data_IF_666459815787
#
_entry.id   IF_666459815787
#
_cell.length_a   1.000
_cell.length_b   1.000
_cell.length_c   1.000
_cell.angle_alpha   90.00
_cell.angle_beta   90.00
_cell.angle_gamma   90.00
#
_symmetry.space_group_name_H-M   'P 1'
#
loop_
_entity.id
_entity.type
_entity.pdbx_description
1 polymer ?
#
# COMPACT_ATOMS: atom_id res chain seq x y z
N UNK A 1 14.09 2.11 16.88
CA UNK A 1 13.55 1.41 15.66
C UNK A 1 14.06 0.91 14.72
N UNK A 2 13.86 -0.81 14.42
CA UNK A 2 15.09 -1.59 14.01
C UNK A 2 14.90 -1.23 12.41
N UNK A 3 15.87 0.36 12.02
CA UNK A 3 15.49 0.03 10.55
C UNK A 3 17.28 1.10 10.01
N UNK A 4 18.21 -0.53 10.00
CA UNK A 4 19.75 0.38 9.64
C UNK A 4 19.80 0.22 8.06
N UNK A 5 20.19 0.54 7.38
CA UNK A 5 20.09 1.18 5.88
C UNK A 5 20.56 -0.56 5.21
N UNK A 6 21.40 -1.30 5.62
CA UNK A 6 21.53 -2.57 5.30
C UNK A 6 20.48 -3.62 5.82
N UNK A 7 19.50 -3.45 6.72
CA UNK A 7 18.60 -4.23 7.29
C UNK A 7 17.41 -4.02 6.05
N UNK A 8 17.26 -2.30 5.71
CA UNK A 8 16.46 -1.89 4.65
C UNK A 8 16.69 -2.54 3.04
N UNK A 9 17.70 -2.56 3.03
CA UNK A 9 18.31 -2.99 1.49
C UNK A 9 18.35 -4.71 1.41
N UNK A 10 18.26 -5.31 2.66
CA UNK A 10 18.00 -7.23 2.68
C UNK A 10 16.50 -7.02 2.81
N UNK A 11 16.10 -6.42 3.24
CA UNK A 11 14.51 -5.99 2.95
C UNK A 11 13.70 -6.08 1.70
N UNK A 12 13.99 -4.86 1.24
CA UNK A 12 14.09 -4.66 -0.35
C UNK A 12 14.40 -5.67 -1.55
N UNK A 13 15.39 -6.58 -1.14
CA UNK A 13 16.12 -7.76 -1.72
C UNK A 13 14.62 -8.86 -2.06
N UNK A 14 14.35 -9.29 -0.24
CA UNK A 14 13.52 -10.12 -0.05
C UNK A 14 12.16 -10.13 -0.68
N UNK A 15 12.03 -8.58 -0.52
CA UNK A 15 10.34 -8.41 -1.50
C UNK A 15 10.36 -8.58 -2.72
N UNK A 16 10.89 -8.29 -3.62
CA UNK A 16 11.47 -8.30 -4.99
C UNK A 16 11.68 -10.13 -4.98
N UNK A 17 12.52 -11.02 -4.32
CA UNK A 17 12.25 -12.02 -4.61
C UNK A 17 11.07 -12.66 -4.31
N UNK A 18 10.62 -12.76 -3.40
CA UNK A 18 9.06 -13.24 -2.89
C UNK A 18 8.42 -12.93 -4.14
N UNK A 19 8.17 -11.52 -4.66
CA UNK A 19 7.20 -10.89 -5.61
C UNK A 19 7.62 -11.60 -6.68
N UNK A 20 8.98 -12.09 -7.42
CA UNK A 20 8.89 -12.30 -8.81
C UNK A 20 8.93 -13.91 -8.50
N UNK A 21 9.35 -14.50 -7.76
CA UNK A 21 9.14 -15.74 -7.45
C UNK A 21 7.74 -16.30 -7.33
N UNK A 22 6.76 -15.69 -6.84
CA UNK A 22 5.47 -16.08 -6.64
C UNK A 22 4.76 -15.61 -8.18
N UNK A 23 5.00 -14.73 -8.99
CA UNK A 23 4.69 -14.42 -10.44
C UNK A 23 5.05 -15.39 -11.24
N UNK A 24 6.63 -16.14 -11.29
CA UNK A 24 7.47 -17.18 -11.85
C UNK A 24 6.18 -18.43 -11.37
N UNK A 25 6.11 -18.84 -10.36
CA UNK A 25 5.33 -19.84 -9.96
C UNK A 25 3.64 -20.15 -10.27
N UNK A 26 2.73 -19.40 -10.54
CA UNK A 26 1.34 -18.97 -10.43
C UNK A 26 1.48 -18.48 -12.10
N UNK A 27 2.10 -18.04 -12.65
CA UNK A 27 2.05 -17.75 -14.31
C UNK A 27 2.69 -18.65 -14.98
N UNK A 28 4.09 -18.76 -14.64
CA UNK A 28 5.21 -19.56 -15.67
C UNK A 28 5.21 -21.30 -15.87
N UNK A 29 4.82 -21.48 -14.52
CA UNK A 29 4.63 -22.47 -14.11
C UNK A 29 3.52 -23.33 -14.35
N UNK A 30 2.58 -22.88 -13.41
CA UNK A 30 1.29 -23.19 -13.59
C UNK A 30 0.21 -22.55 -14.85
N UNK A 31 0.93 -21.66 -15.32
CA UNK A 31 0.09 -21.18 -16.47
C UNK A 31 -1.32 -20.24 -16.09
N UNK A 32 -1.70 -20.16 -14.75
CA UNK A 32 -2.52 -19.49 -14.85
C UNK A 32 -2.61 -17.76 -14.51
N UNK A 33 -2.61 -17.64 -16.03
CA UNK A 33 -2.14 -16.16 -16.80
C UNK A 33 -3.25 -15.36 -16.61
N UNK A 34 -2.95 -14.12 -16.18
CA UNK A 34 -3.88 -12.58 -16.35
C UNK A 34 -4.25 -12.36 -17.66
N UNK A 35 -5.69 -12.35 -18.03
CA UNK A 35 -5.90 -12.31 -19.23
C UNK A 35 -6.87 -10.69 -19.40
N UNK A 36 -6.97 -10.16 -20.15
CA UNK A 36 -8.23 -9.09 -20.47
C UNK A 36 -9.57 -9.21 -20.07
N UNK A 37 -10.33 -8.89 -19.86
CA UNK A 37 -11.85 -9.85 -19.59
C UNK A 37 -13.07 -8.41 -19.88
N UNK A 38 -13.67 -8.87 -21.12
CA UNK A 38 -14.67 -7.39 -21.63
C UNK A 38 -16.23 -7.74 -20.76
N UNK A 39 -16.28 -8.11 -19.76
CA UNK A 39 -17.08 -8.03 -18.58
C UNK A 39 -16.93 -6.81 -18.19
N UNK A 40 -15.83 -6.83 -17.77
CA UNK A 40 -15.52 -5.26 -16.28
C UNK A 40 -14.65 -4.60 -16.79
N UNK A 41 -14.06 -4.46 -18.23
CA UNK A 41 -12.72 -4.03 -19.37
C UNK A 41 -11.76 -3.83 -18.00
N UNK A 42 -11.29 -5.07 -17.60
CA UNK A 42 -10.01 -5.41 -16.98
C UNK A 42 -9.68 -6.29 -17.08
N UNK A 43 -8.64 -6.58 -15.96
CA UNK A 43 -7.45 -8.22 -15.81
C UNK A 43 -7.96 -8.91 -15.23
N UNK A 44 -8.54 -10.01 -15.49
CA UNK A 44 -8.67 -11.12 -14.71
C UNK A 44 -7.55 -11.94 -14.53
N UNK A 45 -7.76 -13.24 -13.42
CA UNK A 45 -7.03 -14.19 -13.39
C UNK A 45 -7.92 -15.28 -14.22
N UNK A 46 -7.00 -16.16 -14.76
CA UNK A 46 -7.87 -17.35 -15.36
C UNK A 46 -8.13 -18.51 -14.15
N UNK A 47 -9.25 -18.87 -13.56
CA UNK A 47 -9.95 -19.26 -12.37
C UNK A 47 -10.41 -20.97 -13.53
N UNK A 48 -9.44 -21.72 -13.60
CA UNK A 48 -10.00 -23.32 -13.96
C UNK A 48 -8.72 -24.17 -13.17
N UNK A 49 -10.15 -24.90 -12.76
CA UNK A 49 -9.66 -26.20 -12.06
C UNK A 49 -8.38 -25.77 -10.21
N UNK A 50 -7.58 -26.16 -11.03
CA UNK A 50 -6.05 -25.73 -9.47
C UNK A 50 -5.79 -23.99 -9.84
N UNK A 51 -5.67 -23.62 -11.04
CA UNK A 51 -5.43 -21.95 -10.70
C UNK A 51 -6.91 -21.07 -10.18
N UNK A 52 -7.94 -21.46 -9.41
CA UNK A 52 -8.40 -20.51 -8.70
C UNK A 52 -8.29 -20.79 -7.29
N UNK A 53 -7.86 -21.96 -6.71
CA UNK A 53 -7.13 -21.91 -4.96
C UNK A 53 -5.80 -21.58 -5.18
N UNK A 54 -5.11 -21.83 -6.07
CA UNK A 54 -4.07 -21.24 -5.89
C UNK A 54 -3.33 -19.50 -6.32
N UNK A 55 -4.25 -19.06 -6.99
CA UNK A 55 -4.42 -17.49 -7.62
C UNK A 55 -5.12 -17.05 -6.12
N UNK A 56 -6.43 -17.22 -5.57
CA UNK A 56 -6.95 -16.86 -4.13
C UNK A 56 -5.79 -17.36 -2.89
N UNK A 57 -5.12 -18.19 -3.02
CA UNK A 57 -4.12 -18.40 -1.72
C UNK A 57 -2.79 -17.37 -2.07
N UNK A 58 -2.48 -17.17 -3.17
CA UNK A 58 -1.22 -16.02 -4.01
C UNK A 58 -1.96 -14.57 -3.60
N UNK A 59 -2.82 -14.43 -3.83
CA UNK A 59 -3.17 -12.90 -3.88
C UNK A 59 -3.92 -12.69 -2.65
N UNK A 60 -4.89 -13.10 -2.15
CA UNK A 60 -6.17 -13.25 -0.93
C UNK A 60 -5.03 -13.03 0.34
N UNK A 61 -4.02 -14.16 0.68
CA UNK A 61 -3.30 -14.13 1.72
C UNK A 61 -2.33 -12.70 1.73
N UNK A 62 -1.60 -12.72 0.83
CA UNK A 62 -0.50 -11.57 0.29
C UNK A 62 -1.14 -10.06 0.96
N UNK A 63 -2.42 -9.60 0.22
CA UNK A 63 -3.38 -8.80 0.97
C UNK A 63 -3.47 -8.59 2.41
N UNK A 64 -4.27 -9.65 2.98
CA UNK A 64 -4.74 -9.28 4.55
C UNK A 64 -3.13 -9.85 5.16
N UNK A 65 -2.31 -10.07 4.87
CA UNK A 65 -1.19 -10.79 6.01
C UNK A 65 -0.30 -9.20 5.63
N UNK A 66 -0.19 -8.29 4.58
CA UNK A 66 0.19 -7.12 4.27
C UNK A 66 -0.55 -6.22 5.19
N UNK A 67 -1.56 -5.91 5.00
CA UNK A 67 -2.87 -5.31 5.88
C UNK A 67 -2.53 -5.54 7.46
N UNK A 68 -2.47 -6.66 7.66
CA UNK A 68 -1.80 -6.83 9.14
C UNK A 68 -0.59 -6.32 10.39
N UNK A 69 0.24 -6.47 9.14
CA UNK A 69 1.33 -6.27 9.18
C UNK A 69 1.39 -4.70 9.21
N UNK A 70 1.14 -3.46 8.92
CA UNK A 70 0.97 -2.29 8.12
C UNK A 70 -0.10 -2.07 9.54
N UNK A 71 -1.30 -2.59 9.44
CA UNK A 71 -1.92 -1.83 10.56
C UNK A 71 -1.70 -1.93 11.71
N UNK A 72 -0.79 -2.95 11.93
CA UNK A 72 -0.04 -2.72 13.48
C UNK A 72 1.21 -2.22 13.14
N UNK A 73 2.05 -2.26 12.40
CA UNK A 73 3.14 -1.03 12.46
C UNK A 73 2.49 0.56 12.69
N UNK A 74 1.34 0.82 12.33
CA UNK A 74 0.94 2.39 12.44
C UNK A 74 0.16 2.51 13.44
N UNK A 75 -0.79 1.23 14.27
CA UNK A 75 -0.51 1.19 15.47
C UNK A 75 0.10 1.59 16.71
N UNK A 76 1.16 0.93 16.69
CA UNK A 76 2.75 0.87 17.48
C UNK A 76 2.95 2.39 17.21
N UNK A 77 2.99 2.49 16.02
CA UNK A 77 3.41 4.30 15.68
C UNK A 77 3.09 5.13 16.31
N UNK A 78 1.31 4.81 16.27
CA UNK A 78 0.55 6.30 16.87
C UNK A 78 0.33 6.00 18.11
N UNK A 79 0.75 4.80 18.92
CA UNK A 79 1.01 4.81 20.53
C UNK A 79 2.35 5.43 21.17
N UNK A 80 3.31 5.07 20.30
CA UNK A 80 4.81 5.67 20.59
C UNK A 80 4.61 7.62 20.43
N UNK A 81 3.92 8.22 19.61
CA UNK A 81 3.49 9.17 19.37
C UNK A 81 2.91 9.73 20.58
N UNK A 82 1.97 8.82 20.59
CA UNK A 82 1.06 9.72 22.00
C UNK A 82 2.02 9.62 23.40
N UNK A 83 2.98 8.64 23.82
CA UNK A 83 3.68 8.43 24.47
C UNK A 83 4.77 9.72 24.77
N UNK A 84 5.33 9.39 23.77
CA UNK A 84 6.48 10.34 23.20
C UNK A 84 5.61 12.17 23.69
N UNK A 85 4.43 12.30 23.24
CA UNK A 85 4.16 13.99 23.12
C UNK A 85 3.86 14.37 24.75
N UNK A 86 3.40 13.01 25.45
CA UNK A 86 3.12 13.47 26.55
C UNK A 86 4.60 13.52 27.62
N UNK A 87 5.72 13.09 27.72
CA UNK A 87 6.93 12.99 27.38
C UNK A 87 7.73 14.48 27.62
N UNK A 88 7.17 15.13 26.49
CA UNK A 88 8.08 16.17 25.56
C UNK A 88 7.52 17.52 26.67
N UNK A 89 6.55 17.71 27.88
CA UNK A 89 5.75 18.65 28.04
C UNK A 89 7.05 19.98 28.06
N UNK A 90 8.33 19.64 28.07
CA UNK A 90 9.45 21.24 28.28
C UNK A 90 10.10 21.25 27.39
N UNK A 91 10.16 20.09 26.10
CA UNK A 91 11.10 20.24 25.27
C UNK A 91 12.01 21.23 23.93
N UNK A 92 13.17 21.20 23.68
CA UNK A 92 13.58 22.03 22.80
C UNK A 92 13.01 22.51 21.53
N UNK A 93 13.31 23.53 20.42
CA UNK A 93 13.00 23.71 19.40
C UNK A 93 13.20 22.46 18.78
N UNK A 94 14.26 21.92 18.30
CA UNK A 94 14.37 20.76 17.55
C UNK A 94 13.92 19.72 17.77
N UNK A 95 13.55 18.80 19.42
CA UNK A 95 12.75 18.37 19.50
C UNK A 95 11.50 18.08 18.99
N UNK A 96 10.57 19.30 19.31
CA UNK A 96 9.20 19.91 18.41
C UNK A 96 9.42 20.01 16.82
N UNK A 97 10.21 20.21 16.26
CA UNK A 97 10.23 19.99 15.06
C UNK A 97 10.62 18.43 14.55
N UNK A 98 11.48 18.16 15.18
CA UNK A 98 11.64 16.10 14.60
C UNK A 98 10.01 15.46 14.82
N UNK A 99 9.80 15.73 15.99
CA UNK A 99 8.22 15.27 16.62
C UNK A 99 7.12 15.35 15.16
N UNK A 100 7.01 16.99 14.33
CA UNK A 100 6.24 17.73 13.81
C UNK A 100 6.25 16.82 12.20
N UNK A 101 7.70 16.20 12.32
CA UNK A 101 7.96 15.70 11.13
C UNK A 101 7.75 14.03 11.17
N UNK A 102 7.93 13.58 12.44
CA UNK A 102 7.34 11.96 12.64
C UNK A 102 5.74 11.76 12.48
N UNK A 103 5.00 12.56 13.26
CA UNK A 103 3.59 13.14 13.03
C UNK A 103 3.33 13.17 11.73
N UNK A 104 3.62 13.93 10.92
CA UNK A 104 3.76 14.09 9.39
C UNK A 104 3.66 12.87 8.47
N UNK A 105 4.37 12.12 8.90
CA UNK A 105 5.15 10.89 7.85
C UNK A 105 3.70 9.74 9.29
N UNK A 106 3.82 9.49 9.71
CA UNK A 106 2.72 8.82 10.65
C UNK A 106 1.29 9.10 9.37
N UNK A 107 0.95 10.58 9.26
CA UNK A 107 -0.38 11.19 8.68
C UNK A 107 -0.16 10.14 7.17
N UNK A 108 0.91 10.59 6.83
CA UNK A 108 1.32 9.90 5.51
C UNK A 108 1.13 8.66 5.33
N UNK A 109 1.77 7.73 6.11
CA UNK A 109 1.68 6.05 6.06
C UNK A 109 -0.26 5.86 6.03
N UNK A 110 -0.83 6.20 7.36
CA UNK A 110 -2.01 6.46 7.96
C UNK A 110 -3.51 6.39 6.83
N UNK A 111 -2.67 7.76 5.96
CA UNK A 111 -3.59 8.26 4.75
C UNK A 111 -3.36 6.89 3.54
N UNK A 112 -2.16 6.67 3.17
CA UNK A 112 -1.96 5.41 2.03
C UNK A 112 -2.49 4.27 3.07
N UNK A 113 -2.49 3.71 3.89
CA UNK A 113 -3.43 2.64 4.21
C UNK A 113 -4.70 2.77 4.52
N UNK A 114 -5.46 3.57 4.39
CA UNK A 114 -6.71 3.87 4.44
C UNK A 114 -7.15 3.74 2.99
N UNK A 115 -6.62 4.74 2.35
CA UNK A 115 -6.88 4.40 0.68
C UNK A 115 -6.66 3.29 -0.09
N UNK A 116 -5.78 2.21 0.37
CA UNK A 116 -5.69 0.96 0.41
C UNK A 116 -6.96 0.12 0.43
N UNK A 117 -7.06 0.24 1.93
CA UNK A 117 -8.63 -0.44 2.70
C UNK A 117 -9.86 0.08 1.63
N UNK A 118 -10.05 1.33 1.41
CA UNK A 118 -11.02 1.72 0.22
C UNK A 118 -11.13 0.79 -0.93
N UNK A 119 -9.97 0.70 -1.65
CA UNK A 119 -9.64 0.45 -3.01
C UNK A 119 -10.07 -1.43 -2.65
N UNK A 120 -9.75 -1.84 -1.85
CA UNK A 120 -9.94 -3.35 -1.45
C UNK A 120 -11.44 -3.59 -1.32
N UNK A 121 -12.08 -2.31 -0.24
CA UNK A 121 -13.80 -2.35 -0.02
C UNK A 121 -14.15 -2.31 -1.80
N UNK A 122 -13.56 -1.26 -2.32
CA UNK A 122 -14.21 -1.24 -3.47
C UNK A 122 -14.42 -2.58 -4.20
N UNK A 123 -13.18 -2.84 -4.61
CA UNK A 123 -12.68 -4.04 -5.45
C UNK A 123 -13.76 -5.42 -4.76
N UNK A 124 -13.55 -5.89 -3.57
CA UNK A 124 -13.95 -7.18 -3.59
C UNK A 124 -15.51 -6.76 -2.93
N UNK A 125 -15.94 -5.77 -2.21
CA UNK A 125 -17.02 -6.11 -2.12
C UNK A 125 -18.05 -5.21 -2.57
N UNK A 126 -17.98 -3.88 -3.05
CA UNK A 126 -19.29 -3.05 -4.06
C UNK A 126 -18.93 -3.44 -4.74
N UNK A 127 -17.78 -3.78 -5.79
CA UNK A 127 -17.97 -4.47 -7.06
C UNK A 127 -18.88 -5.13 -7.34
N UNK A 128 -19.25 -6.23 -6.82
CA UNK A 128 -19.91 -7.09 -6.62
C UNK A 128 -21.41 -7.55 -6.14
N UNK A 129 -22.23 -6.19 -6.12
CA UNK A 129 -23.10 -5.79 -6.32
C UNK A 129 -23.61 -4.96 -7.32
N UNK A 130 -22.49 -4.40 -8.27
CA UNK A 130 -22.91 -4.13 -9.73
C UNK A 130 -22.55 -4.94 -11.10
N UNK A 131 -22.80 -6.50 -11.10
CA UNK A 131 -22.48 -7.52 -11.80
C UNK A 131 -22.55 -6.79 -13.04
N UNK A 132 -24.05 -6.12 -13.53
CA UNK A 132 -24.70 -5.72 -14.82
C UNK A 132 -23.55 -4.49 -16.11
N UNK A 133 -23.21 -4.54 -14.62
CA UNK A 133 -22.37 -2.14 -15.23
C UNK A 133 -21.30 -1.92 -14.73
N UNK A 134 -20.84 -2.42 -16.47
CA UNK A 134 -19.28 -2.51 -17.16
C UNK A 134 -18.63 -1.01 -16.74
N UNK A 135 -19.31 0.04 -16.07
CA UNK A 135 -18.72 1.09 -16.14
C UNK A 135 -18.38 1.43 -14.76
N UNK A 136 -19.37 0.95 -14.19
CA UNK A 136 -19.35 1.11 -12.49
C UNK A 136 -18.23 -0.12 -12.11
N UNK A 137 -18.06 -1.05 -12.20
CA UNK A 137 -16.98 -2.63 -12.42
C UNK A 137 -15.54 -1.67 -12.48
N UNK A 138 -15.32 -1.07 -13.55
CA UNK A 138 -14.29 -0.52 -14.40
C UNK A 138 -13.84 0.63 -13.78
N UNK A 139 -14.63 1.57 -13.26
CA UNK A 139 -14.16 2.47 -12.39
C UNK A 139 -13.83 2.03 -10.44
N UNK A 140 -14.86 1.53 -10.15
CA UNK A 140 -14.32 1.03 -8.80
C UNK A 140 -13.03 -0.34 -8.67
N UNK A 141 -13.10 -1.15 -10.24
CA UNK A 141 -11.67 -2.06 -10.17
C UNK A 141 -10.46 -1.55 -10.34
N UNK A 142 -10.94 -0.92 -11.60
CA UNK A 142 -9.18 -0.06 -12.49
C UNK A 142 -8.84 1.05 -11.63
N UNK A 143 -9.77 2.13 -11.57
CA UNK A 143 -9.13 3.45 -10.84
C UNK A 143 -9.32 3.25 -9.65
N UNK A 144 -10.12 2.67 -8.65
CA UNK A 144 -9.49 2.39 -7.79
C UNK A 144 -8.00 1.77 -7.59
N UNK A 145 -7.88 0.88 -8.35
CA UNK A 145 -6.16 0.59 -8.26
C UNK A 145 -5.53 1.68 -8.44
N UNK A 146 -5.84 1.94 -9.94
CA UNK A 146 -4.79 3.60 -10.19
C UNK A 146 -4.27 4.53 -8.86
N UNK A 147 -5.80 5.32 -8.63
CA UNK A 147 -5.79 5.77 -7.35
C UNK A 147 -4.84 5.64 -6.46
N UNK A 148 -4.92 4.14 -5.63
CA UNK A 148 -3.89 4.03 -5.09
C UNK A 148 -2.82 3.82 -5.22
N UNK A 149 -2.42 3.57 -6.56
CA UNK A 149 -0.97 3.33 -7.00
C UNK A 149 -0.13 4.96 -6.86
N UNK A 150 -1.19 5.84 -7.53
CA UNK A 150 -1.09 7.07 -7.17
C UNK A 150 -0.83 8.29 -6.00
N UNK A 151 -1.49 7.65 -5.01
CA UNK A 151 -1.99 8.09 -4.03
C UNK A 151 -0.57 8.53 -2.66
N UNK A 152 0.39 7.01 -2.97
CA UNK A 152 1.49 7.12 -2.18
C UNK A 152 2.27 8.49 -2.95
N UNK A 153 2.46 8.93 -4.09
CA UNK A 153 3.84 9.72 -4.68
C UNK A 153 2.21 11.06 -4.26
N UNK A 154 1.31 11.10 -4.56
CA UNK A 154 0.21 12.41 -3.89
C UNK A 154 0.67 12.64 -2.50
N UNK A 155 0.75 11.88 -1.55
CA UNK A 155 0.18 11.68 -0.14
C UNK A 155 1.83 12.52 0.49
N UNK A 156 2.98 11.75 -0.32
CA UNK A 156 4.32 11.99 -0.21
C UNK A 156 4.75 13.67 -0.81
N UNK A 157 4.01 13.79 -1.69
CA UNK A 157 3.92 15.54 -2.00
C UNK A 157 3.30 16.14 -0.86
N UNK A 158 2.36 15.80 -0.66
CA UNK A 158 1.29 16.58 -0.08
C UNK A 158 1.57 17.18 1.41
N UNK A 159 2.66 16.00 1.87
CA UNK A 159 3.09 16.28 3.55
C UNK A 159 4.36 16.26 3.24
N UNK A 160 5.29 16.31 2.79
CA UNK A 160 6.73 16.11 3.10
C UNK A 160 7.17 17.32 2.72
N UNK A 161 7.58 18.04 3.75
CA UNK A 161 7.43 19.78 3.23
C UNK A 161 9.30 19.92 3.37
N UNK A 162 9.93 18.97 3.12
CA UNK A 162 11.61 18.85 2.94
C UNK A 162 11.43 18.47 1.40
N UNK A 163 10.88 17.79 0.93
CA UNK A 163 10.33 17.51 -0.57
C UNK A 163 9.98 18.72 -1.08
N UNK A 164 9.04 19.39 -0.44
CA UNK A 164 8.15 20.34 -1.25
C UNK A 164 9.43 21.74 -0.85
N UNK A 165 10.10 21.98 -0.10
CA UNK A 165 11.30 23.39 0.29
C UNK A 165 12.18 22.62 -1.24
N UNK A 166 12.57 21.24 -1.55
CA UNK A 166 14.01 21.15 -2.61
C UNK A 166 12.76 21.34 -3.93
N UNK A 167 11.68 21.11 -4.14
CA UNK A 167 10.73 21.40 -5.73
C UNK A 167 10.91 22.45 -5.72
N UNK A 168 10.33 23.82 -4.49
CA UNK A 168 10.59 24.82 -4.50
C UNK A 168 11.77 25.50 -4.99
N UNK A 169 13.12 25.57 -4.40
CA UNK A 169 14.22 25.80 -4.52
C UNK A 169 15.40 24.79 -4.76
N UNK A 170 15.23 24.29 -6.50
CA UNK A 170 16.24 23.30 -6.35
C UNK A 170 17.94 23.21 -6.33
N UNK A 171 18.34 24.43 -6.46
CA UNK A 171 19.29 24.78 -5.96
C UNK A 171 20.19 25.19 -4.45
N UNK A 172 19.62 24.91 -3.63
CA UNK A 172 20.03 24.88 -1.63
C UNK A 172 20.75 23.37 -1.51
#
# INVERSE_FOLDING_TARGET
MCFSKQSSFVLIALIWIISIGQHIVVEGIFGCTLYYADINWGFNFKLDGLCLPLVNYSNTTKQYVMAGLVGSADAITMVKLRLSAKMLSGDSKQAKAKRKADVNFFKQSLAQFLIWVLEMTSYFFISGYFPGNKIVLWILQNWAWLLMHTADGISLLAINQELKKLFRNPTA
#
